data_IF_233522233510
#
_entry.id   IF_233522233510
#
_cell.length_a   1.000
_cell.length_b   1.000
_cell.length_c   1.000
_cell.angle_alpha   90.00
_cell.angle_beta   90.00
_cell.angle_gamma   90.00
#
_symmetry.space_group_name_H-M   'P 1'
#
loop_
_entity.id
_entity.type
_entity.pdbx_description
1 polymer ?
#
# COMPACT_ATOMS: atom_id res chain seq x y z
N UNK A 1 -1.48 -1.94 8.94
CA UNK A 1 -1.12 -3.00 10.16
C UNK A 1 -1.62 -4.12 9.95
N UNK A 2 -1.18 -5.37 10.09
CA UNK A 2 -1.86 -6.58 9.75
C UNK A 2 -1.73 -7.43 11.32
N UNK A 3 -2.96 -8.05 11.54
CA UNK A 3 -2.82 -8.39 13.02
C UNK A 3 -3.44 -9.74 13.13
N UNK A 4 -3.05 -10.79 13.50
CA UNK A 4 -3.85 -12.14 13.84
C UNK A 4 -4.79 -12.50 15.64
N UNK A 5 -5.47 -12.29 15.53
CA UNK A 5 -5.83 -12.28 17.04
C UNK A 5 -6.21 -13.99 17.29
N UNK A 6 -6.40 -14.62 16.66
CA UNK A 6 -6.05 -16.38 16.74
C UNK A 6 -5.20 -16.92 17.20
N UNK A 7 -3.70 -15.93 17.07
CA UNK A 7 -2.91 -16.80 17.55
C UNK A 7 -2.30 -16.50 19.06
N UNK A 8 -1.68 -16.94 19.89
CA UNK A 8 -1.39 -16.76 21.11
C UNK A 8 -0.17 -15.89 20.93
N UNK A 9 0.24 -14.46 21.36
CA UNK A 9 1.37 -13.53 21.16
C UNK A 9 0.87 -12.79 19.97
N UNK A 10 -0.13 -12.76 19.71
CA UNK A 10 -0.42 -12.05 18.26
C UNK A 10 0.53 -10.85 17.24
N UNK A 11 0.71 -12.27 16.71
CA UNK A 11 1.67 -11.79 15.75
C UNK A 11 1.12 -10.12 14.91
N UNK A 12 1.80 -8.98 14.92
CA UNK A 12 1.31 -8.25 14.16
C UNK A 12 2.47 -7.80 13.15
N UNK A 13 1.96 -7.59 11.98
CA UNK A 13 3.14 -6.77 10.63
C UNK A 13 3.13 -5.10 10.20
N UNK A 14 3.99 -4.28 10.49
CA UNK A 14 3.25 -3.46 10.16
C UNK A 14 4.04 -2.92 9.01
N UNK A 15 3.46 -2.13 8.18
CA UNK A 15 3.45 -2.07 6.82
C UNK A 15 3.05 -0.65 6.53
N UNK A 16 4.26 0.13 5.90
CA UNK A 16 3.88 1.83 5.30
C UNK A 16 3.45 1.29 3.69
N UNK A 17 2.47 2.33 3.44
CA UNK A 17 2.14 2.27 1.99
C UNK A 17 2.73 1.37 0.76
N UNK A 18 4.06 1.41 0.84
CA UNK A 18 5.05 0.40 -0.40
C UNK A 18 5.38 -1.10 0.12
N UNK A 19 4.88 -0.77 1.38
CA UNK A 19 4.81 -2.45 1.79
C UNK A 19 3.49 -3.37 1.45
N UNK A 20 2.66 -2.12 1.60
CA UNK A 20 0.92 -2.69 1.51
C UNK A 20 0.55 -2.83 -0.42
N UNK A 21 1.47 -1.64 -1.15
CA UNK A 21 1.43 -1.87 -2.52
C UNK A 21 2.46 -3.63 -3.00
N UNK A 22 3.39 -3.95 -2.43
CA UNK A 22 4.55 -4.50 -2.74
C UNK A 22 3.59 -5.79 -2.31
N UNK A 23 3.15 -6.28 -1.15
CA UNK A 23 2.27 -7.28 -0.49
C UNK A 23 0.70 -7.42 -1.72
N UNK A 24 0.30 -6.57 -1.85
CA UNK A 24 -0.59 -6.38 -2.53
C UNK A 24 -0.63 -7.01 -3.93
N UNK A 25 0.26 -7.06 -4.94
CA UNK A 25 1.13 -6.87 -5.51
C UNK A 25 1.65 -8.84 -5.50
N UNK A 26 2.65 -9.12 -4.20
CA UNK A 26 2.97 -10.36 -4.21
C UNK A 26 2.28 -11.00 -4.01
N UNK A 27 0.70 -11.15 -3.59
CA UNK A 27 -0.09 -11.90 -3.28
C UNK A 27 -0.98 -12.84 -4.78
N UNK A 28 -1.10 -11.74 -5.84
CA UNK A 28 -1.62 -12.06 -6.90
C UNK A 28 -0.13 -12.51 -7.82
N UNK A 29 0.80 -12.22 -7.20
CA UNK A 29 1.91 -13.05 -8.03
C UNK A 29 1.91 -14.46 -7.71
N UNK A 30 1.84 -14.71 -6.40
CA UNK A 30 1.63 -15.70 -6.14
C UNK A 30 0.83 -16.67 -6.33
N UNK A 31 -0.81 -16.27 -6.39
CA UNK A 31 -2.07 -17.22 -7.23
C UNK A 31 -1.15 -17.12 -8.59
N UNK A 32 -1.04 -16.84 -9.34
CA UNK A 32 -0.30 -16.63 -10.79
C UNK A 32 1.07 -17.54 -11.11
N UNK A 33 1.37 -17.75 -10.48
CA UNK A 33 3.04 -18.75 -10.50
C UNK A 33 2.18 -20.20 -10.08
N UNK A 34 1.19 -20.28 -9.74
CA UNK A 34 0.97 -21.89 -9.68
C UNK A 34 1.56 -22.59 -8.59
N UNK A 35 2.63 -23.47 -9.06
CA UNK A 35 3.64 -24.07 -8.21
C UNK A 35 5.13 -23.50 -8.36
N UNK A 36 5.34 -22.94 -9.20
CA UNK A 36 6.59 -21.85 -9.11
C UNK A 36 7.38 -21.19 -8.25
N UNK A 37 8.41 -21.23 -7.99
CA UNK A 37 9.12 -20.23 -6.51
C UNK A 37 8.68 -18.78 -7.18
N UNK A 38 8.55 -18.11 -6.37
CA UNK A 38 8.39 -16.83 -6.46
C UNK A 38 10.18 -15.98 -5.38
N UNK A 39 10.57 -15.13 -6.31
CA UNK A 39 11.55 -14.56 -6.03
C UNK A 39 10.90 -14.22 -4.22
N UNK A 40 11.75 -14.28 -3.64
CA UNK A 40 11.58 -12.91 -1.94
C UNK A 40 12.11 -11.21 -2.61
N UNK A 41 10.82 -10.74 -2.04
CA UNK A 41 11.01 -9.14 -2.44
C UNK A 41 11.04 -8.60 -1.04
N UNK A 42 11.65 -7.07 -1.00
CA UNK A 42 11.87 -6.36 0.08
C UNK A 42 11.22 -5.21 0.14
N UNK A 43 10.87 -4.30 1.09
CA UNK A 43 10.42 -3.47 1.21
C UNK A 43 11.38 -2.44 1.60
N UNK A 44 12.13 -1.20 1.45
CA UNK A 44 13.24 -0.36 2.05
C UNK A 44 12.54 0.46 2.35
N UNK A 45 11.15 1.35 3.20
CA UNK A 45 10.61 2.25 3.60
C UNK A 45 10.75 1.74 4.81
N UNK A 46 10.17 2.76 6.27
CA UNK A 46 10.02 2.72 7.42
C UNK A 46 10.05 1.64 8.19
N UNK A 47 9.49 0.78 7.53
CA UNK A 47 8.79 -0.50 7.78
C UNK A 47 9.58 -1.81 6.66
N UNK A 48 10.73 -1.91 6.79
CA UNK A 48 11.71 -2.50 6.05
C UNK A 48 10.93 -4.44 6.54
N UNK A 49 10.58 -4.78 5.47
CA UNK A 49 9.91 -5.94 5.23
C UNK A 49 10.37 -7.05 4.22
N UNK A 50 10.81 -8.18 4.71
CA UNK A 50 10.55 -9.14 3.40
C UNK A 50 9.73 -9.85 3.11
N UNK A 51 9.07 -10.34 2.00
CA UNK A 51 8.06 -11.10 1.68
C UNK A 51 8.41 -12.07 0.73
N UNK A 52 8.05 -13.51 1.39
CA UNK A 52 8.24 -14.85 0.87
C UNK A 52 6.89 -15.56 0.54
N UNK A 53 7.32 -16.40 -0.22
CA UNK A 53 6.29 -17.43 -0.35
C UNK A 53 6.52 -18.87 0.26
N UNK A 54 5.97 -19.16 1.32
CA UNK A 54 6.36 -20.48 1.61
C UNK A 54 5.30 -21.69 1.27
N UNK A 55 5.69 -22.58 0.61
CA UNK A 55 4.67 -23.57 -0.31
C UNK A 55 4.61 -24.46 0.54
N UNK A 56 5.38 -25.26 1.42
CA UNK A 56 5.00 -26.59 1.77
C UNK A 56 5.14 -26.04 3.72
N UNK A 57 3.83 -27.33 4.29
CA UNK A 57 3.04 -27.83 3.84
C UNK A 57 1.78 -27.28 3.31
N UNK A 58 1.42 -26.08 3.59
CA UNK A 58 0.49 -25.51 3.30
C UNK A 58 0.92 -23.96 2.59
N UNK A 59 0.85 -23.79 1.18
CA UNK A 59 1.14 -22.23 0.83
C UNK A 59 0.90 -20.90 1.94
N UNK A 60 1.78 -19.89 2.14
CA UNK A 60 1.50 -19.42 2.90
C UNK A 60 2.55 -17.93 2.42
N UNK A 61 2.06 -16.99 2.59
CA UNK A 61 3.19 -15.51 3.10
C UNK A 61 3.57 -15.04 3.79
N UNK A 62 5.09 -15.70 3.89
CA UNK A 62 6.21 -14.66 4.97
C UNK A 62 6.07 -13.68 5.20
N UNK A 63 6.03 -13.01 6.11
CA UNK A 63 6.48 -11.10 6.12
C UNK A 63 7.38 -11.71 7.40
N UNK A 64 8.64 -10.80 7.12
CA UNK A 64 10.16 -11.48 8.16
C UNK A 64 10.16 -9.65 8.27
N UNK A 65 10.22 -9.25 9.68
CA UNK A 65 10.70 -7.77 10.14
C UNK A 65 11.27 -8.25 11.36
N UNK A 66 12.23 -6.99 11.51
CA UNK A 66 13.26 -6.62 12.36
C UNK A 66 12.37 -6.41 13.73
N UNK A 67 12.24 -7.02 14.85
CA UNK A 67 11.90 -7.32 16.14
C UNK A 67 10.47 -8.39 16.27
N UNK A 68 10.41 -8.87 15.06
CA UNK A 68 9.20 -10.05 15.37
C UNK A 68 9.65 -11.36 15.45
N UNK A 69 9.99 -11.98 16.48
CA UNK A 69 10.49 -13.35 17.36
C UNK A 69 9.85 -14.54 15.97
N UNK A 70 8.84 -14.27 15.41
CA UNK A 70 8.60 -14.94 14.56
C UNK A 70 7.78 -14.02 12.78
N UNK A 71 8.40 -15.38 11.59
CA UNK A 71 7.66 -14.12 10.33
C UNK A 71 5.88 -14.75 10.65
N UNK A 72 5.64 -13.32 10.36
CA UNK A 72 4.30 -13.18 10.23
C UNK A 72 3.33 -13.52 9.09
N UNK A 73 2.59 -14.88 9.16
CA UNK A 73 2.22 -15.85 8.37
C UNK A 73 1.00 -15.80 7.39
N UNK A 74 0.62 -15.10 6.27
CA UNK A 74 -0.39 -15.13 5.51
C UNK A 74 -0.97 -16.38 4.99
N UNK A 75 -1.77 -17.98 5.52
CA UNK A 75 -1.83 -18.40 5.02
C UNK A 75 -2.81 -18.23 3.36
N UNK A 76 -2.72 -19.39 2.54
CA UNK A 76 -3.11 -18.84 1.14
C UNK A 76 -5.29 -18.89 1.53
N UNK A 77 -5.27 -19.24 2.32
CA UNK A 77 -6.96 -19.32 2.90
C UNK A 77 -7.38 -17.97 3.17
N UNK A 78 -6.47 -17.01 3.33
CA UNK A 78 -6.60 -15.43 3.51
C UNK A 78 -6.46 -14.47 2.28
N UNK A 79 -5.59 -15.35 1.58
CA UNK A 79 -5.33 -14.33 0.32
C UNK A 79 -6.31 -13.69 -0.71
N UNK A 80 -7.59 -14.33 -1.17
CA UNK A 80 -8.37 -13.52 -1.68
C UNK A 80 -9.11 -12.21 -0.57
N UNK A 81 -9.67 -12.59 0.14
CA UNK A 81 -10.09 -11.80 1.16
C UNK A 81 -9.17 -10.36 1.46
N UNK A 82 -7.60 -11.05 1.72
CA UNK A 82 -6.50 -9.22 2.36
C UNK A 82 -6.29 -9.07 0.74
N UNK A 83 -6.11 -9.81 -0.55
CA UNK A 83 -6.03 -8.98 -1.75
C UNK A 83 -7.26 -7.80 -1.90
N UNK A 84 -8.44 -8.42 -1.48
CA UNK A 84 -9.99 -7.32 -1.84
C UNK A 84 -9.93 -6.24 -0.57
N UNK A 85 -9.62 -6.21 0.70
CA UNK A 85 -8.95 -5.43 1.39
C UNK A 85 -8.48 -4.87 1.22
N UNK A 86 -6.69 -5.00 0.95
CA UNK A 86 -5.75 -3.72 -0.11
C UNK A 86 -6.48 -3.11 -1.05
N UNK A 87 -6.81 -3.65 -1.95
CA UNK A 87 -7.45 -3.07 -2.90
C UNK A 87 -8.21 -1.88 -2.19
N UNK A 88 -9.15 -1.95 -1.34
CA UNK A 88 -10.04 -0.68 -0.98
C UNK A 88 -9.04 0.06 -0.09
N UNK A 89 -8.06 -0.15 0.87
CA UNK A 89 -7.15 0.24 1.66
C UNK A 89 -6.64 1.22 0.48
N UNK A 90 -5.79 0.57 -0.43
CA UNK A 90 -4.99 1.59 -1.40
C UNK A 90 -5.91 1.89 -1.94
N UNK A 91 -7.41 2.17 -2.56
CA UNK A 91 -7.78 3.40 -3.07
C UNK A 91 -7.90 4.21 -2.04
N UNK A 92 -7.89 4.11 -0.97
CA UNK A 92 -8.36 5.47 0.29
C UNK A 92 -6.59 5.96 0.30
N UNK A 93 -6.02 5.42 0.51
CA UNK A 93 -4.52 6.01 0.45
C UNK A 93 -4.44 7.13 -0.93
N UNK A 94 -4.42 6.30 -1.55
CA UNK A 94 -4.51 7.29 -3.06
C UNK A 94 -5.14 8.59 -2.74
N UNK A 95 -6.60 8.43 -2.84
CA UNK A 95 -7.31 9.77 -2.32
C UNK A 95 -7.00 10.30 -1.20
N UNK A 96 -6.28 9.95 -0.35
CA UNK A 96 -5.72 11.04 0.56
C UNK A 96 -5.28 11.76 0.03
N UNK A 97 -3.72 11.08 -0.35
CA UNK A 97 -2.59 11.58 -1.03
C UNK A 97 -3.32 12.96 -2.23
N UNK A 98 -3.79 12.47 -3.12
CA UNK A 98 -4.23 13.48 -4.00
C UNK A 98 -5.18 14.40 -3.24
N UNK A 99 -5.76 14.68 -2.11
CA UNK A 99 -6.54 15.53 -1.00
C UNK A 99 -5.09 16.33 -0.70
N UNK A 100 -4.54 15.83 -0.30
CA UNK A 100 -3.33 16.19 0.17
C UNK A 100 -2.46 17.43 -0.79
N UNK A 101 -2.19 16.61 -2.00
CA UNK A 101 -1.05 17.31 -2.95
C UNK A 101 -2.16 18.60 -3.57
N UNK A 102 -3.51 18.73 -3.72
CA UNK A 102 -4.94 19.73 -4.38
C UNK A 102 -5.01 20.74 -3.31
N UNK A 103 -4.29 20.20 -1.08
CA UNK A 103 -4.45 21.51 -0.71
C UNK A 103 -3.29 22.00 -0.58
N UNK A 104 -2.40 21.98 -0.97
CA UNK A 104 -0.66 22.74 -0.94
C UNK A 104 -1.08 23.35 -2.55
N UNK A 105 -1.68 24.20 -2.90
CA UNK A 105 -2.07 25.09 -4.20
C UNK A 105 -3.30 25.80 -3.93
N UNK A 106 -2.69 27.17 -2.99
CA UNK A 106 -3.73 28.22 -3.11
C UNK A 106 -3.91 29.08 -4.41
N UNK A 107 -4.89 28.75 -4.85
CA UNK A 107 -5.14 29.51 -6.22
C UNK A 107 -4.91 31.06 -5.89
N UNK A 108 -3.39 30.88 -6.74
CA UNK A 108 -3.23 32.61 -6.73
C UNK A 108 -4.54 32.89 -7.91
N UNK A 109 -4.99 34.20 -7.01
CA UNK A 109 -6.28 35.17 -8.08
C UNK A 109 -5.85 34.93 -9.30
N UNK A 110 -6.08 34.64 -10.46
CA UNK A 110 -6.10 34.62 -11.98
C UNK A 110 -6.88 36.50 -11.57
N UNK A 111 -5.68 37.32 -12.02
CA UNK A 111 -6.17 38.38 -12.23
C UNK A 111 -7.16 39.39 -12.22
N UNK A 112 -7.38 40.40 -11.35
CA UNK A 112 -8.44 41.69 -11.97
C UNK A 112 -7.70 42.07 -13.63
N UNK A 113 -8.38 42.22 -14.10
CA UNK A 113 -8.76 43.06 -14.97
C UNK A 113 -9.20 44.44 -15.27
N UNK A 114 -8.64 45.43 -14.13
CA UNK A 114 -8.72 46.26 -14.64
C UNK A 114 -9.84 47.48 -16.10
N UNK A 115 -10.59 48.43 -15.68
CA UNK A 115 -11.59 48.88 -16.78
C UNK A 115 -10.65 49.31 -17.45
N UNK A 116 -10.47 49.35 -18.98
CA UNK A 116 -10.47 49.95 -20.47
C UNK A 116 -11.11 51.48 -20.03
N UNK A 117 -10.35 52.27 -20.01
CA UNK A 117 -10.81 53.53 -20.43
C UNK A 117 -10.53 54.30 -21.82
N UNK A 118 -11.50 54.17 -22.51
CA UNK A 118 -11.78 54.82 -23.50
C UNK A 118 -11.64 56.14 -23.33
N UNK A 119 -10.42 56.94 -24.26
CA UNK A 119 -10.24 58.35 -24.72
C UNK A 119 -11.09 58.48 -26.04
N UNK A 120 -12.23 59.47 -26.26
CA UNK A 120 -12.72 59.63 -27.42
C UNK A 120 -12.71 61.73 -26.99
N UNK A 121 -11.34 61.89 -28.05
CA UNK A 121 -11.26 63.14 -28.21
C UNK A 121 -12.15 63.87 -29.57
N UNK A 122 -12.62 64.99 -29.00
CA UNK A 122 -13.59 65.75 -30.26
C UNK A 122 -12.59 66.54 -30.69
#
# INVERSE_FOLDING_TARGET
>A
MLERPNLRGSARAVLDVYGVELLWGYIMAARVAGDQDLPDECTDGECTTRIRLARAPRPAIALIQAGLERPFQVPATFWDRLYAELCLVLAHVRALDRQASNQGTPCVGRGELLPSSRQTTV
#
